data_IF_576166983348
#
_entry.id   IF_576166983348
#
_cell.length_a   1.000
_cell.length_b   1.000
_cell.length_c   1.000
_cell.angle_alpha   90.00
_cell.angle_beta   90.00
_cell.angle_gamma   90.00
#
_symmetry.space_group_name_H-M   'P 1'
#
loop_
_entity.id
_entity.type
_entity.pdbx_description
1 polymer ?
#
# COMPACT_ATOMS: atom_id res chain seq x y z
N UNK A 1 32.43 0.99 8.30
CA UNK A 1 30.78 1.14 8.39
C UNK A 1 30.34 0.77 7.31
N UNK A 2 30.28 1.03 6.32
CA UNK A 2 29.67 1.31 4.75
C UNK A 2 29.04 -0.54 4.23
N UNK A 3 29.50 -1.29 4.93
CA UNK A 3 28.68 -2.63 4.69
C UNK A 3 27.84 -2.89 5.75
N UNK A 4 27.74 -2.04 7.00
CA UNK A 4 26.31 -2.03 8.12
C UNK A 4 25.09 -1.34 7.68
N UNK A 5 25.30 -0.68 6.86
CA UNK A 5 24.79 0.67 6.50
C UNK A 5 24.30 -0.11 5.21
N UNK A 6 24.50 -0.37 4.27
CA UNK A 6 24.18 -1.12 3.08
C UNK A 6 23.48 -2.43 4.08
N UNK A 7 23.36 -3.32 4.81
CA UNK A 7 22.78 -4.19 5.15
C UNK A 7 21.10 -3.73 5.97
N UNK A 8 21.45 -2.56 6.31
CA UNK A 8 19.86 -1.91 7.11
C UNK A 8 19.30 -1.36 5.90
N UNK A 9 19.67 -0.87 4.89
CA UNK A 9 19.15 -0.81 3.65
C UNK A 9 18.61 -1.69 3.07
N UNK A 10 19.40 -2.55 2.77
CA UNK A 10 18.79 -3.71 2.26
C UNK A 10 17.38 -4.35 2.91
N UNK A 11 17.58 -4.68 3.99
CA UNK A 11 16.81 -5.31 5.34
C UNK A 11 15.46 -4.47 5.14
N UNK A 12 15.75 -3.11 5.14
CA UNK A 12 14.30 -2.20 5.20
C UNK A 12 13.66 -2.27 3.58
N UNK A 13 14.40 -2.79 2.51
CA UNK A 13 13.87 -2.87 1.08
C UNK A 13 13.20 -4.47 1.27
N UNK A 14 13.69 -5.56 1.48
CA UNK A 14 13.10 -7.08 1.75
C UNK A 14 11.75 -6.25 2.09
N UNK A 15 11.74 -5.69 3.56
CA UNK A 15 10.86 -5.74 4.39
C UNK A 15 9.49 -5.11 3.40
N UNK A 16 9.51 -3.78 2.53
CA UNK A 16 8.93 -2.99 1.65
C UNK A 16 8.61 -3.89 0.76
N UNK A 17 9.28 -4.71 0.15
CA UNK A 17 8.70 -5.47 -0.89
C UNK A 17 8.09 -7.08 -0.09
N UNK A 18 8.26 -7.07 0.56
CA UNK A 18 7.08 -8.40 1.33
C UNK A 18 5.63 -7.61 2.09
N UNK A 19 5.87 -6.80 2.13
CA UNK A 19 4.63 -5.65 2.52
C UNK A 19 3.51 -5.36 1.12
N UNK A 20 4.74 -5.11 0.17
CA UNK A 20 3.86 -4.70 -1.49
C UNK A 20 3.13 -6.16 -1.95
N UNK A 21 4.14 -7.37 -1.55
CA UNK A 21 3.39 -8.32 -1.87
C UNK A 21 2.34 -9.13 -1.47
N UNK A 22 1.94 -8.94 0.29
CA UNK A 22 0.81 -8.96 1.25
C UNK A 22 -0.30 -8.18 0.51
N UNK A 23 0.18 -6.69 0.40
CA UNK A 23 -0.83 -5.63 -0.53
C UNK A 23 -1.46 -5.86 -1.78
N UNK A 24 -0.73 -6.67 -2.59
CA UNK A 24 -1.07 -7.65 -3.81
C UNK A 24 -1.52 -8.45 -3.82
N UNK A 25 -1.74 -9.25 -2.29
CA UNK A 25 -3.02 -10.80 -2.25
C UNK A 25 -2.04 -11.45 -2.54
N UNK A 26 -0.56 -11.67 -2.89
CA UNK A 26 0.66 -12.68 -2.37
C UNK A 26 1.37 -12.55 -0.84
N UNK A 27 1.73 -14.22 -1.13
CA UNK A 27 2.21 -14.92 0.13
C UNK A 27 1.77 -14.21 1.64
N UNK A 28 0.53 -14.54 1.88
CA UNK A 28 -0.56 -14.28 2.38
C UNK A 28 -0.79 -15.76 3.70
N UNK A 29 -0.38 -16.34 2.77
CA UNK A 29 0.19 -17.63 3.74
C UNK A 29 1.17 -17.52 5.15
N UNK A 30 1.61 -16.84 5.06
CA UNK A 30 2.99 -15.90 6.37
C UNK A 30 1.81 -15.46 7.10
N UNK A 31 0.97 -15.03 6.51
CA UNK A 31 -0.19 -13.93 7.66
C UNK A 31 -1.00 -14.86 8.61
N UNK A 32 -1.27 -14.32 9.83
CA UNK A 32 -2.04 -14.97 10.74
C UNK A 32 -3.31 -14.32 10.51
N UNK A 33 -4.69 -14.50 11.12
CA UNK A 33 -6.04 -13.78 10.95
C UNK A 33 -6.05 -12.42 11.36
N UNK A 34 -4.98 -12.24 12.36
CA UNK A 34 -5.92 -10.48 12.65
C UNK A 34 -4.62 -9.75 12.13
N UNK A 35 -3.62 -10.29 11.46
CA UNK A 35 -2.72 -9.65 10.21
C UNK A 35 -3.48 -9.56 9.16
N UNK A 36 -4.11 -10.77 8.66
CA UNK A 36 -4.77 -10.48 7.54
C UNK A 36 -6.35 -9.31 7.62
N UNK A 37 -6.90 -9.53 8.80
CA UNK A 37 -7.67 -8.43 9.42
C UNK A 37 -7.35 -6.76 8.74
N UNK A 38 -6.15 -6.57 9.51
CA UNK A 38 -5.90 -5.47 9.37
C UNK A 38 -4.92 -5.23 7.69
N UNK A 39 -4.46 -5.95 7.18
CA UNK A 39 -4.25 -5.97 5.69
C UNK A 39 -6.02 -5.75 4.74
N UNK A 40 -6.77 -6.23 5.45
CA UNK A 40 -8.39 -6.01 4.32
C UNK A 40 -8.25 -4.91 5.02
N UNK A 41 -8.41 -4.35 6.33
CA UNK A 41 -8.99 -3.43 6.62
C UNK A 41 -8.05 -1.70 5.84
N UNK A 42 -6.67 -1.85 5.67
CA UNK A 42 -6.44 -1.01 5.35
C UNK A 42 -6.19 -1.39 3.45
N UNK A 43 -6.39 -2.01 2.86
CA UNK A 43 -6.75 -1.91 1.47
C UNK A 43 -7.87 -1.20 1.59
N UNK A 44 -9.09 -1.52 2.03
CA UNK A 44 -10.77 -0.89 2.01
C UNK A 44 -10.50 0.49 2.06
N UNK A 45 -9.62 0.93 3.44
CA UNK A 45 -9.59 2.29 3.59
C UNK A 45 -8.99 2.94 2.78
N UNK A 46 -7.47 2.75 1.87
CA UNK A 46 -7.15 3.21 0.97
C UNK A 46 -7.79 2.94 -0.50
N UNK A 47 -9.01 2.04 -0.74
CA UNK A 47 -9.52 2.12 -1.86
C UNK A 47 -10.61 3.17 -2.00
N UNK A 48 -11.05 3.63 -0.45
CA UNK A 48 -11.99 4.58 -0.41
C UNK A 48 -11.64 5.74 -0.77
N UNK A 49 -10.64 5.91 -0.24
CA UNK A 49 -9.45 7.26 -0.38
C UNK A 49 -9.16 7.76 -1.86
N UNK A 50 -8.67 6.90 -2.23
CA UNK A 50 -8.52 6.73 -4.14
C UNK A 50 -9.87 6.74 -4.76
N UNK A 51 -11.11 6.37 -4.18
CA UNK A 51 -12.30 6.67 -5.16
C UNK A 51 -12.89 7.97 -4.60
N UNK A 52 -12.87 8.18 -3.23
CA UNK A 52 -13.19 9.58 -3.28
C UNK A 52 -12.53 10.74 -3.90
N UNK A 53 -11.02 10.28 -4.13
CA UNK A 53 -10.53 11.76 -4.65
C UNK A 53 -10.68 11.45 -6.80
N UNK A 54 -10.58 10.24 -6.61
CA UNK A 54 -11.61 10.33 -8.30
C UNK A 54 -12.27 11.21 -8.74
N UNK A 55 -13.96 10.48 -7.54
CA UNK A 55 -14.88 11.43 -7.73
C UNK A 55 -14.85 12.87 -7.46
N UNK A 56 -13.54 13.31 -6.88
CA UNK A 56 -13.75 14.76 -6.81
C UNK A 56 -12.90 15.43 -8.05
N UNK A 57 -11.62 14.93 -8.09
CA UNK A 57 -11.45 14.91 -9.60
C UNK A 57 -11.98 15.52 -10.70
N UNK A 58 -12.94 14.12 -11.37
CA UNK A 58 -13.58 14.58 -12.38
C UNK A 58 -14.63 15.47 -12.74
N UNK A 59 -15.63 15.93 -11.31
CA UNK A 59 -16.06 16.85 -11.60
C UNK A 59 -15.34 18.44 -11.87
N UNK A 60 -14.55 18.29 -11.32
CA UNK A 60 -13.53 19.54 -11.58
C UNK A 60 -12.61 19.73 -12.58
N UNK A 61 -12.12 18.76 -13.31
CA UNK A 61 -11.76 18.43 -14.54
C UNK A 61 -12.93 19.19 -15.49
N UNK A 62 -14.03 18.59 -15.31
CA UNK A 62 -15.31 19.18 -15.72
C UNK A 62 -15.53 20.78 -16.07
N UNK A 63 -15.12 20.97 -14.87
CA UNK A 63 -15.75 22.54 -14.60
C UNK A 63 -14.72 23.23 -14.56
N UNK A 64 -12.93 22.89 -15.16
CA UNK A 64 -12.44 23.72 -15.82
C UNK A 64 -12.13 23.54 -17.23
N UNK A 65 -13.16 22.83 -18.00
CA UNK A 65 -13.14 23.08 -19.10
C UNK A 65 -14.74 23.34 -19.72
N UNK A 66 -15.54 24.04 -18.97
CA UNK A 66 -16.55 25.19 -19.68
C UNK A 66 -16.11 26.50 -19.18
#
# INVERSE_FOLDING_TARGET
DWCHEYRKLKAKVETIQKCQKHLMGEDLESLNLKELQQLEQQLESSLKHIRSRKNQLMPESISELQ
#
